data_IF_223002677894
#
_entry.id   IF_223002677894
#
_cell.length_a   1.000
_cell.length_b   1.000
_cell.length_c   1.000
_cell.angle_alpha   90.00
_cell.angle_beta   90.00
_cell.angle_gamma   90.00
#
_symmetry.space_group_name_H-M   'P 1'
#
loop_
_entity.id
_entity.type
_entity.pdbx_description
1 polymer ?
#
# COMPACT_ATOMS: atom_id res chain seq x y z
N UNK A 1 55.99 18.83 -63.92
CA UNK A 1 56.26 19.78 -62.95
C UNK A 1 55.49 19.56 -62.27
N UNK A 2 55.26 18.79 -60.67
CA UNK A 2 54.41 18.52 -60.06
C UNK A 2 52.77 18.98 -59.81
N UNK A 3 51.96 18.47 -59.91
CA UNK A 3 50.74 18.88 -58.69
C UNK A 3 49.70 18.01 -58.80
N UNK A 4 49.90 17.20 -57.59
CA UNK A 4 48.57 16.42 -56.76
C UNK A 4 48.83 17.72 -55.80
N UNK A 5 47.49 18.25 -55.29
CA UNK A 5 47.07 17.75 -54.22
C UNK A 5 45.07 17.27 -54.02
N UNK A 6 44.15 17.29 -53.79
CA UNK A 6 44.21 16.99 -52.03
C UNK A 6 42.84 15.81 -51.75
N UNK A 7 43.02 15.04 -51.04
CA UNK A 7 42.36 14.14 -50.08
C UNK A 7 41.56 14.77 -48.94
N UNK A 8 40.35 15.00 -48.92
CA UNK A 8 39.84 15.52 -47.63
C UNK A 8 37.97 14.23 -47.70
N UNK A 9 38.59 13.43 -46.76
CA UNK A 9 37.98 12.64 -46.37
C UNK A 9 37.17 13.31 -44.97
N UNK A 10 36.01 13.51 -45.34
CA UNK A 10 34.54 14.26 -44.16
C UNK A 10 34.33 13.09 -43.39
N UNK A 11 34.99 13.14 -42.30
CA UNK A 11 34.06 12.32 -41.25
C UNK A 11 33.02 12.86 -40.42
N UNK A 12 32.07 12.82 -41.00
CA UNK A 12 30.31 12.84 -40.24
C UNK A 12 30.29 11.94 -39.32
N UNK A 13 30.30 12.59 -37.96
CA UNK A 13 29.88 12.11 -36.75
C UNK A 13 28.06 12.24 -36.24
N UNK A 14 27.76 11.06 -36.56
CA UNK A 14 25.96 11.22 -36.25
C UNK A 14 25.89 11.21 -34.57
N UNK A 15 25.19 12.16 -33.93
CA UNK A 15 25.12 12.10 -32.99
C UNK A 15 23.68 10.74 -32.55
N UNK A 16 24.04 10.23 -31.93
CA UNK A 16 22.95 9.27 -31.06
C UNK A 16 22.17 10.09 -30.07
N UNK A 17 20.71 10.56 -30.60
CA UNK A 17 19.41 10.87 -29.84
C UNK A 17 19.11 10.45 -28.60
N UNK A 18 19.55 9.55 -27.97
CA UNK A 18 18.74 8.46 -27.17
C UNK A 18 17.31 9.06 -26.49
N UNK A 19 16.30 8.80 -26.78
CA UNK A 19 14.65 8.79 -26.38
C UNK A 19 14.72 8.21 -25.13
N UNK A 20 15.67 8.69 -24.01
CA UNK A 20 14.87 8.11 -22.08
C UNK A 20 13.28 8.41 -22.57
N UNK A 21 12.19 7.48 -22.90
CA UNK A 21 11.11 7.88 -22.56
C UNK A 21 10.96 7.50 -20.54
N UNK A 22 11.39 8.78 -19.56
CA UNK A 22 11.05 8.85 -18.27
C UNK A 22 10.02 8.01 -17.84
N UNK A 23 10.60 6.81 -17.42
CA UNK A 23 8.88 6.06 -16.21
C UNK A 23 8.31 7.54 -15.54
N UNK A 24 7.16 7.93 -15.69
CA UNK A 24 6.31 8.80 -14.25
C UNK A 24 6.36 7.85 -13.71
N UNK A 25 7.78 8.68 -12.61
CA UNK A 25 7.40 7.77 -10.93
C UNK A 25 6.14 8.49 -10.47
N UNK A 26 4.51 7.38 -10.19
CA UNK A 26 3.56 7.81 -9.44
C UNK A 26 4.14 8.60 -8.32
N UNK A 27 3.17 9.76 -7.96
CA UNK A 27 3.48 10.54 -7.39
C UNK A 27 3.49 9.88 -5.52
N UNK A 28 4.61 10.35 -4.81
CA UNK A 28 5.22 9.75 -3.84
C UNK A 28 3.91 10.05 -2.47
N UNK A 29 3.34 10.74 -2.74
CA UNK A 29 2.44 11.10 -2.22
C UNK A 29 0.59 11.15 -1.78
N UNK A 30 0.66 10.30 -2.66
CA UNK A 30 -0.93 9.16 -2.42
C UNK A 30 -1.50 8.51 -1.92
N UNK A 31 -2.09 8.18 -0.85
CA UNK A 31 -2.51 7.19 -0.23
C UNK A 31 -2.45 5.96 -0.86
N UNK A 32 -2.12 4.60 -0.93
CA UNK A 32 -2.55 3.24 -1.45
C UNK A 32 -4.08 3.13 -1.45
N UNK A 33 -4.93 2.40 -2.73
CA UNK A 33 -5.67 2.67 -2.91
C UNK A 33 -6.34 1.78 -1.99
N UNK A 34 -6.36 0.99 -1.16
CA UNK A 34 -7.32 0.60 -0.15
C UNK A 34 -7.51 1.71 1.09
N UNK A 35 -6.35 2.86 1.56
CA UNK A 35 -6.68 3.32 2.16
C UNK A 35 -7.40 5.37 1.81
N UNK A 36 -7.23 5.05 0.11
CA UNK A 36 -7.94 6.48 -0.32
C UNK A 36 -9.22 6.41 0.13
N UNK A 37 -9.44 7.90 0.41
CA UNK A 37 -10.74 8.62 0.93
C UNK A 37 -11.44 7.76 2.18
N UNK A 38 -11.00 7.02 3.20
CA UNK A 38 -11.82 6.27 3.79
C UNK A 38 -11.67 7.31 5.57
N UNK A 39 -12.33 7.30 5.64
CA UNK A 39 -13.11 7.87 7.10
C UNK A 39 -12.24 7.10 8.75
N UNK A 40 -11.92 7.83 9.55
CA UNK A 40 -11.96 7.47 10.80
C UNK A 40 -12.85 7.41 11.71
N UNK A 41 -13.38 6.55 12.58
CA UNK A 41 -14.51 6.15 13.46
C UNK A 41 -14.04 6.47 14.58
N UNK A 42 -15.19 6.61 16.10
CA UNK A 42 -14.62 6.67 17.02
C UNK A 42 -15.07 5.06 17.45
N UNK A 43 -14.17 4.61 18.71
CA UNK A 43 -14.35 3.19 19.44
C UNK A 43 -13.05 2.70 19.54
N UNK A 44 -13.62 1.13 19.80
CA UNK A 44 -11.78 0.77 20.01
C UNK A 44 -10.91 0.01 18.82
N UNK A 45 -9.92 0.28 18.91
CA UNK A 45 -8.52 0.42 17.78
C UNK A 45 -8.76 -0.54 18.25
N UNK A 46 -9.04 -2.13 17.29
CA UNK A 46 -8.15 -3.20 16.96
C UNK A 46 -9.61 -4.47 17.01
N UNK A 47 -9.20 -5.53 16.78
CA UNK A 47 -10.13 -6.49 16.24
C UNK A 47 -9.84 -7.97 17.05
N UNK A 48 -8.27 -8.22 17.87
CA UNK A 48 -8.19 -9.31 18.80
C UNK A 48 -9.00 -9.25 20.23
N UNK A 49 -9.23 -10.19 19.96
CA UNK A 49 -9.90 -10.88 21.41
C UNK A 49 -9.05 -10.62 22.71
N UNK A 50 -9.77 -10.53 24.07
CA UNK A 50 -11.62 -9.62 23.88
C UNK A 50 -11.10 -7.69 23.13
N UNK A 51 -12.69 -8.07 22.31
CA UNK A 51 -12.58 -6.66 22.36
C UNK A 51 -13.94 -6.09 23.43
N UNK A 52 -13.07 -5.00 23.97
CA UNK A 52 -14.16 -4.08 24.47
C UNK A 52 -15.26 -3.22 24.13
N UNK A 53 -16.55 -3.06 24.03
CA UNK A 53 -17.45 -2.08 23.28
C UNK A 53 -16.93 -1.97 21.93
N UNK A 54 -17.89 -0.82 21.48
CA UNK A 54 -17.95 -0.79 19.55
C UNK A 54 -17.01 -0.52 18.94
N UNK A 55 -16.48 -1.15 17.68
CA UNK A 55 -15.13 -1.13 17.05
C UNK A 55 -15.35 0.03 16.69
N UNK A 56 -13.89 0.99 16.30
CA UNK A 56 -13.39 1.98 15.73
C UNK A 56 -13.17 1.54 14.13
N UNK A 57 -14.48 0.90 13.69
CA UNK A 57 -14.47 0.20 12.29
C UNK A 57 -14.46 1.66 11.23
N UNK A 58 -13.67 1.23 10.04
CA UNK A 58 -13.57 2.35 8.83
C UNK A 58 -14.14 1.72 8.05
N UNK A 59 -15.22 2.32 7.89
CA UNK A 59 -16.86 2.05 6.76
C UNK A 59 -16.29 1.59 5.23
N UNK A 60 -15.55 2.46 4.96
CA UNK A 60 -15.30 2.46 3.44
C UNK A 60 -13.91 1.25 3.55
N UNK A 61 -13.14 1.54 4.53
CA UNK A 61 -11.87 0.37 4.02
C UNK A 61 -12.48 -1.48 4.68
N UNK A 62 -13.46 -1.22 5.14
CA UNK A 62 -14.00 -2.82 5.83
C UNK A 62 -14.82 -2.99 4.48
N UNK A 63 -15.38 -2.27 3.80
CA UNK A 63 -16.18 -2.62 2.69
C UNK A 63 -15.48 -2.98 1.41
N UNK A 64 -14.40 -2.29 1.00
CA UNK A 64 -13.31 -2.65 0.31
C UNK A 64 -12.76 -3.85 0.88
N UNK A 65 -11.92 -4.33 1.80
CA UNK A 65 -11.40 -5.67 2.84
C UNK A 65 -12.58 -6.86 2.09
N UNK A 66 -13.75 -6.74 2.96
CA UNK A 66 -15.07 -7.64 2.28
C UNK A 66 -15.08 -8.10 1.01
N UNK A 67 -15.43 -6.32 0.07
CA UNK A 67 -15.42 -7.03 -1.23
C UNK A 67 -14.54 -7.70 -2.54
N UNK A 68 -13.11 -7.35 -1.60
CA UNK A 68 -12.01 -7.57 -2.50
C UNK A 68 -11.46 -8.84 -1.77
N UNK A 69 -11.90 -9.55 -0.68
CA UNK A 69 -11.57 -11.03 -0.01
C UNK A 69 -12.76 -10.92 0.96
N UNK A 70 -13.50 -11.47 0.19
CA UNK A 70 -15.24 -11.95 0.99
C UNK A 70 -14.74 -13.26 1.60
N UNK A 71 -15.64 -13.91 2.89
CA UNK A 71 -15.67 -14.74 3.17
C UNK A 71 -15.33 -16.23 2.24
N UNK A 72 -14.13 -16.49 2.90
CA UNK A 72 -13.54 -18.02 1.85
C UNK A 72 -12.41 -17.87 0.87
N UNK A 73 -12.35 -16.48 0.85
CA UNK A 73 -11.15 -16.13 0.36
C UNK A 73 -9.63 -16.80 0.37
N UNK A 74 -8.80 -16.42 -0.18
CA UNK A 74 -7.09 -17.07 -0.01
C UNK A 74 -6.50 -15.78 1.17
N UNK A 75 -6.20 -16.51 2.55
CA UNK A 75 -5.72 -15.39 3.52
C UNK A 75 -4.27 -15.02 2.63
N UNK A 76 -3.29 -16.08 1.84
CA UNK A 76 -2.43 -15.63 1.91
C UNK A 76 -2.16 -14.69 1.11
N UNK A 77 -3.52 -14.37 0.22
CA UNK A 77 -3.25 -13.57 -1.32
C UNK A 77 -3.79 -12.29 -0.56
N UNK A 78 -5.17 -12.16 0.81
CA UNK A 78 -4.75 -10.85 1.01
C UNK A 78 -3.68 -10.35 1.72
N UNK A 79 -3.04 -11.03 2.28
CA UNK A 79 -1.94 -11.25 3.20
C UNK A 79 -0.89 -9.97 2.15
N UNK A 80 -0.23 -10.68 1.27
CA UNK A 80 0.22 -10.60 0.08
C UNK A 80 -0.41 -9.24 -0.87
N UNK A 81 -1.58 -8.55 -1.03
CA UNK A 81 -1.41 -7.72 -1.41
C UNK A 81 -1.75 -6.58 -0.36
N UNK A 82 -2.17 -6.90 0.91
CA UNK A 82 -1.59 -5.65 1.86
C UNK A 82 -0.35 -5.35 1.78
N UNK A 83 0.66 -6.28 2.08
CA UNK A 83 1.76 -5.81 1.65
C UNK A 83 2.38 -4.98 0.60
N UNK A 84 1.77 -5.32 -0.92
CA UNK A 84 2.10 -4.81 -2.11
C UNK A 84 1.77 -3.20 -1.89
N UNK A 85 0.47 -3.07 -0.75
CA UNK A 85 -0.36 -1.55 -0.93
C UNK A 85 0.95 -0.64 0.24
N UNK A 86 1.84 -1.41 1.00
CA UNK A 86 2.70 -1.04 1.61
C UNK A 86 2.52 -1.20 3.31
N UNK A 87 0.98 -2.12 3.60
CA UNK A 87 1.54 -2.75 5.23
C UNK A 87 2.69 -3.42 5.69
N UNK A 88 3.26 -3.38 6.85
CA UNK A 88 3.64 -4.33 7.57
C UNK A 88 2.79 -5.18 8.18
N UNK A 89 3.09 -6.49 7.86
CA UNK A 89 2.63 -8.01 8.81
C UNK A 89 3.21 -7.60 10.10
N UNK A 90 2.33 -7.29 11.03
CA UNK A 90 2.62 -7.45 12.28
C UNK A 90 2.42 -8.90 13.13
N UNK A 91 2.02 -9.72 12.88
CA UNK A 91 1.85 -11.12 12.93
C UNK A 91 0.75 -11.61 12.90
N UNK A 92 0.51 -12.61 14.36
CA UNK A 92 -0.89 -12.52 14.75
C UNK A 92 -0.99 -12.19 15.96
N UNK A 93 -2.41 -12.46 16.50
CA UNK A 93 -3.43 -11.88 18.17
C UNK A 93 -2.57 -13.27 19.01
N UNK A 94 -2.36 -12.21 20.17
CA UNK A 94 -1.49 -13.22 20.70
C UNK A 94 -2.71 -14.14 20.89
N UNK A 95 -3.78 -13.66 21.85
CA UNK A 95 -5.16 -14.49 22.30
C UNK A 95 -5.92 -15.41 21.28
N UNK A 96 -5.68 -15.38 19.97
CA UNK A 96 -6.58 -15.97 19.10
C UNK A 96 -5.23 -15.94 17.40
N UNK A 97 -4.69 -17.08 17.13
CA UNK A 97 -3.59 -16.68 16.03
C UNK A 97 -4.57 -17.22 15.19
N UNK A 98 -5.62 -17.40 14.71
CA UNK A 98 -5.95 -18.03 13.36
C UNK A 98 -6.23 -16.66 13.20
N UNK A 99 -6.17 -14.96 14.33
CA UNK A 99 -6.54 -13.55 13.36
C UNK A 99 -4.90 -13.06 13.26
N UNK A 100 -4.87 -12.52 12.11
CA UNK A 100 -3.19 -11.52 11.97
C UNK A 100 -3.71 -10.15 11.32
N UNK A 101 -2.33 -9.89 11.95
CA UNK A 101 -2.63 -8.21 11.80
C UNK A 101 -1.39 -7.61 10.83
N UNK A 102 -1.89 -6.73 10.42
CA UNK A 102 -1.24 -5.89 9.31
C UNK A 102 -1.27 -3.84 9.93
N UNK A 103 -0.08 -3.54 10.22
CA UNK A 103 -0.28 -2.10 9.90
C UNK A 103 0.30 -1.23 8.80
N UNK A 104 0.10 -0.16 8.94
CA UNK A 104 0.10 1.08 7.81
C UNK A 104 0.23 2.55 9.00
N UNK A 105 1.48 2.82 8.42
CA UNK A 105 2.00 4.52 8.59
C UNK A 105 2.79 4.98 7.96
N UNK A 106 2.31 6.47 7.20
CA UNK A 106 2.48 7.43 6.67
C UNK A 106 2.75 8.39 7.55
N UNK A 107 3.79 8.89 7.42
CA UNK A 107 4.00 10.34 8.05
C UNK A 107 3.49 11.24 6.88
N UNK A 108 2.74 12.71 7.64
CA UNK A 108 2.11 13.59 6.61
C UNK A 108 3.33 14.56 6.65
N UNK A 109 3.49 15.55 5.17
CA UNK A 109 4.35 16.24 4.48
C UNK A 109 4.11 17.37 4.77
N UNK A 110 4.71 18.37 4.76
CA UNK A 110 4.60 19.78 4.56
C UNK A 110 3.81 20.55 5.90
N UNK A 111 2.87 21.47 6.09
CA UNK A 111 2.37 22.39 7.28
C UNK A 111 1.29 22.18 7.62
N UNK A 112 0.57 21.40 7.25
CA UNK A 112 -0.82 20.80 7.37
C UNK A 112 -1.45 19.71 6.87
N UNK A 113 -0.54 18.61 7.26
CA UNK A 113 -0.92 17.12 6.63
C UNK A 113 -0.77 16.64 7.67
N UNK A 114 -1.88 15.75 8.08
CA UNK A 114 -2.00 14.39 9.73
C UNK A 114 -1.06 13.64 8.72
N UNK A 115 -0.67 12.58 10.06
CA UNK A 115 -0.16 11.60 9.73
C UNK A 115 -1.40 10.76 9.45
N UNK A 116 -1.21 10.08 9.02
CA UNK A 116 -1.94 8.49 8.57
C UNK A 116 -1.55 7.38 9.37
N UNK A 117 -2.32 6.39 10.12
CA UNK A 117 -2.12 5.54 10.93
C UNK A 117 -3.19 4.20 10.52
N UNK A 118 -3.13 3.11 9.62
CA UNK A 118 -4.29 2.36 9.40
C UNK A 118 -3.74 0.78 10.36
N UNK A 119 -4.87 0.00 10.65
CA UNK A 119 -4.46 -1.32 10.63
C UNK A 119 -5.87 -2.37 10.15
N UNK A 120 -5.21 -3.46 9.71
CA UNK A 120 -6.22 -4.40 8.97
C UNK A 120 -6.18 -5.86 9.94
N UNK A 121 -7.03 -6.52 10.00
CA UNK A 121 -7.10 -7.82 10.58
C UNK A 121 -7.86 -8.54 10.06
N UNK A 122 -7.54 -9.77 9.44
CA UNK A 122 -8.13 -10.67 9.35
C UNK A 122 -8.71 -12.36 10.09
N UNK A 123 -9.15 -12.95 10.14
CA UNK A 123 -9.55 -13.96 10.79
C UNK A 123 -9.38 -15.33 9.51
N UNK A 124 -8.32 -16.28 9.66
CA UNK A 124 -8.82 -17.11 8.60
C UNK A 124 -9.35 -18.89 9.47
N UNK A 125 -9.65 -19.48 8.84
CA UNK A 125 -10.30 -20.95 9.03
C UNK A 125 -8.90 -22.00 9.37
N UNK A 126 -9.14 -23.18 9.28
CA UNK A 126 -8.03 -24.07 9.16
C UNK A 126 -7.13 -24.16 8.07
N UNK A 127 -7.78 -24.45 6.69
CA UNK A 127 -7.41 -24.07 5.69
C UNK A 127 -6.82 -22.71 4.99
N UNK A 128 -7.15 -21.95 5.98
CA UNK A 128 -6.01 -20.30 5.49
C UNK A 128 -7.12 -19.73 4.59
N UNK A 129 -8.26 -19.94 4.94
CA UNK A 129 -9.42 -18.81 4.24
C UNK A 129 -10.34 -18.18 4.52
N UNK A 130 -10.06 -16.60 4.40
CA UNK A 130 -10.79 -15.79 5.34
C UNK A 130 -12.12 -15.82 5.61
N UNK A 131 -12.31 -15.67 6.94
CA UNK A 131 -13.65 -15.45 8.00
C UNK A 131 -14.64 -14.44 7.78
N UNK A 132 -13.62 -13.85 8.24
CA UNK A 132 -13.73 -12.11 8.60
C UNK A 132 -12.30 -11.33 8.00
N UNK A 133 -12.81 -10.23 7.16
CA UNK A 133 -11.96 -8.84 7.84
C UNK A 133 -12.62 -7.50 8.42
N UNK A 134 -11.86 -6.93 8.83
CA UNK A 134 -11.78 -5.67 9.97
C UNK A 134 -10.51 -4.50 9.12
N UNK A 135 -11.22 -3.45 8.99
CA UNK A 135 -10.26 -1.95 8.68
C UNK A 135 -9.95 -0.96 9.83
N UNK A 136 -8.83 -0.41 10.29
CA UNK A 136 -9.34 0.44 10.99
C UNK A 136 -8.27 1.96 10.45
N UNK A 137 -8.69 3.52 10.46
CA UNK A 137 -7.54 4.21 10.05
C UNK A 137 -8.18 4.81 10.95
N UNK A 138 -6.39 5.92 11.57
CA UNK A 138 -6.60 7.22 12.41
C UNK A 138 -6.14 8.04 11.34
N UNK A 139 -6.49 9.12 11.62
CA UNK A 139 -5.32 10.34 11.15
C UNK A 139 -5.38 10.99 12.59
N UNK A 140 -3.74 11.56 12.63
CA UNK A 140 -2.94 12.10 13.72
C UNK A 140 -2.49 13.91 13.35
N UNK A 141 -2.78 14.55 14.12
CA UNK A 141 -2.31 15.65 13.76
C UNK A 141 -2.55 16.68 15.05
N UNK A 142 -1.59 17.43 15.48
CA UNK A 142 -1.51 18.43 16.60
C UNK A 142 -2.25 19.63 15.40
#
# INVERSE_FOLDING_TARGET
>A
MRSSPRSHISITATLTLGLMLSAYAQAPNELPTLLRDVTAHGGYWGACPPTSGALAISPELDSRLKNNFPPGSDGQKLEGTLVKEGFHIDGVCNTDGSIHIAGFFRKGVGLLRYDVSAQVYWKVDQEGRVVWTKGFVMYIGL
#
